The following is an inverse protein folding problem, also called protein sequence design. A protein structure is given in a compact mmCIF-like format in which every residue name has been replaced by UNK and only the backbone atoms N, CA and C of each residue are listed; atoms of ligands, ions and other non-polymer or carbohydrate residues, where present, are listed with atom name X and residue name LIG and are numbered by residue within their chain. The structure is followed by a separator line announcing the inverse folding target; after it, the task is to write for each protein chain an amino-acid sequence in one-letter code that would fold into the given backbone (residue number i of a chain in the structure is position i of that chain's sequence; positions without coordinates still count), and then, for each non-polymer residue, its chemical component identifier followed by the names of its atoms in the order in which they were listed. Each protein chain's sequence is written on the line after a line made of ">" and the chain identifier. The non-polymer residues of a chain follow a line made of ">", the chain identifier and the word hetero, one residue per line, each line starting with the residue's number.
data_IF_832691337264
#
_entry.id   IF_832691337264
#
_cell.length_a   1.000
_cell.length_b   1.000
_cell.length_c   1.000
_cell.angle_alpha   90.00
_cell.angle_beta   90.00
_cell.angle_gamma   90.00
#
_symmetry.space_group_name_H-M   'P 1'
#
loop_
_entity.id
_entity.type
_entity.pdbx_description
1 polymer ?
#
# COMPACT_ATOMS: atom_id res chain seq x y z
N UNK A 1 -0.38 12.30 -9.71
CA UNK A 1 -0.19 11.29 -8.98
C UNK A 1 0.60 10.77 -7.91
N UNK A 2 1.63 11.20 -8.19
CA UNK A 2 2.23 11.65 -5.98
C UNK A 2 1.99 11.59 -4.77
N UNK A 3 0.82 13.16 -5.19
CA UNK A 3 -0.25 13.35 -3.84
C UNK A 3 -0.75 12.39 -3.47
N UNK A 4 -1.62 11.62 -4.75
CA UNK A 4 -2.60 10.78 -4.83
C UNK A 4 -1.90 9.86 -3.26
N UNK A 5 -1.12 9.07 -3.75
CA UNK A 5 0.01 7.83 -3.65
C UNK A 5 0.14 8.39 -2.28
N UNK A 6 0.67 9.54 -2.17
CA UNK A 6 0.95 9.93 -0.29
C UNK A 6 -0.20 9.88 0.45
N UNK A 7 -1.59 10.40 0.19
CA UNK A 7 -3.14 10.53 0.37
C UNK A 7 -3.32 9.15 0.86
N UNK A 8 -3.20 8.26 -0.19
CA UNK A 8 -3.36 6.78 0.22
C UNK A 8 -2.58 5.98 1.17
N UNK A 9 -1.69 6.45 0.83
CA UNK A 9 -0.64 5.79 2.18
C UNK A 9 -0.47 6.41 3.65
N UNK A 10 -0.81 8.03 3.94
CA UNK A 10 -1.75 7.89 5.09
C UNK A 10 -2.83 7.57 5.38
N UNK A 11 -3.78 7.67 4.69
CA UNK A 11 -5.48 6.53 5.34
C UNK A 11 -4.84 5.42 5.21
N UNK A 12 -4.52 4.33 4.23
CA UNK A 12 -3.96 2.80 4.65
C UNK A 12 -2.96 2.88 6.25
N UNK A 13 -2.28 4.04 6.57
CA UNK A 13 -2.13 4.04 7.94
C UNK A 13 -2.70 4.23 9.08
N UNK A 14 -3.94 4.72 8.53
CA UNK A 14 -5.11 4.87 9.77
C UNK A 14 -6.11 4.21 9.87
N UNK A 15 -6.19 3.20 8.60
CA UNK A 15 -6.61 1.93 8.60
C UNK A 15 -5.90 0.99 9.26
N UNK A 16 -4.74 0.62 9.34
CA UNK A 16 -3.78 -0.20 10.26
C UNK A 16 -4.33 -0.11 11.96
N UNK A 17 -4.33 1.43 12.28
CA UNK A 17 -4.79 1.39 13.59
C UNK A 17 -6.01 0.88 14.06
N UNK A 18 -7.07 1.36 13.13
CA UNK A 18 -8.33 0.87 13.18
C UNK A 18 -8.30 -0.53 13.28
N UNK A 19 -8.05 -1.14 12.55
CA UNK A 19 -8.10 -2.75 12.38
C UNK A 19 -7.27 -3.38 13.43
N UNK A 20 -6.06 -3.11 13.87
CA UNK A 20 -5.43 -3.24 14.81
C UNK A 20 -6.01 -3.40 16.59
N UNK A 21 -7.02 -1.97 16.26
CA UNK A 21 -8.36 -2.98 17.59
C UNK A 21 -8.99 -3.79 17.27
N UNK A 22 -9.80 -4.17 16.19
CA UNK A 22 -10.76 -5.05 15.97
C UNK A 22 -9.71 -6.68 16.30
N UNK A 23 -8.19 -6.59 16.07
CA UNK A 23 -7.68 -7.83 15.84
C UNK A 23 -7.18 -7.84 17.48
N UNK A 24 -6.86 -6.71 18.50
CA UNK A 24 -7.03 -7.00 19.81
C UNK A 24 -8.66 -7.21 20.71
N UNK A 25 -9.29 -7.30 19.82
CA UNK A 25 -10.96 -7.57 20.68
C UNK A 25 -11.31 -8.95 20.11
N UNK A 26 -10.63 -9.16 19.34
CA UNK A 26 -10.74 -10.99 18.37
C UNK A 26 -10.03 -11.69 19.19
N UNK A 27 -11.69 -12.68 19.60
CA UNK A 27 -11.95 -13.90 20.45
C UNK A 27 -11.07 -15.09 19.80
N UNK A 28 -11.38 -15.22 18.70
CA UNK A 28 -10.57 -16.38 17.57
C UNK A 28 -9.27 -16.01 17.47
N UNK A 29 -8.08 -16.82 17.68
CA UNK A 29 -6.94 -16.72 17.69
C UNK A 29 -6.36 -16.43 16.42
N UNK A 30 -7.06 -17.38 15.15
CA UNK A 30 -6.96 -17.78 13.80
C UNK A 30 -7.33 -16.26 12.99
N UNK A 31 -8.54 -16.02 12.92
CA UNK A 31 -9.31 -14.43 12.38
C UNK A 31 -8.01 -13.65 13.10
N UNK A 32 -7.39 -13.57 14.12
CA UNK A 32 -6.78 -12.20 15.03
C UNK A 32 -5.25 -12.41 13.73
N UNK A 33 -5.19 -14.04 13.88
CA UNK A 33 -3.68 -13.87 13.28
C UNK A 33 -3.78 -13.61 11.78
N UNK A 34 -4.80 -14.02 10.92
CA UNK A 34 -4.93 -13.80 9.34
C UNK A 34 -5.21 -11.86 9.46
N UNK A 35 -5.86 -11.72 10.00
CA UNK A 35 -5.84 -9.97 10.22
C UNK A 35 -4.78 -9.26 10.35
N UNK A 36 -3.85 -9.77 11.40
CA UNK A 36 -2.22 -9.07 11.73
C UNK A 36 -1.66 -9.52 10.62
N UNK A 37 -1.75 -10.33 9.68
CA UNK A 37 -0.94 -10.44 8.66
C UNK A 37 -1.51 -9.78 7.71
N UNK A 38 -2.75 -9.34 7.42
CA UNK A 38 -3.01 -8.26 6.56
C UNK A 38 -2.78 -7.61 6.69
N UNK A 39 -2.64 -6.92 7.56
CA UNK A 39 -2.23 -5.54 8.69
C UNK A 39 -0.73 -5.32 8.10
N UNK A 40 0.23 -6.14 8.47
CA UNK A 40 1.60 -6.32 8.05
C UNK A 40 1.55 -6.00 6.60
N UNK A 41 1.23 -6.58 5.55
CA UNK A 41 1.36 -6.53 3.90
C UNK A 41 0.44 -4.85 3.92
N UNK A 42 -0.59 -4.39 4.32
CA UNK A 42 -1.17 -2.73 4.43
C UNK A 42 0.41 -2.11 4.51
N UNK A 43 1.01 -2.40 5.40
CA UNK A 43 2.25 -1.60 6.31
C UNK A 43 3.38 -1.59 5.48
N UNK A 44 3.86 -2.85 4.77
CA UNK A 44 4.67 -3.17 3.37
C UNK A 44 4.51 -1.97 2.07
N UNK A 45 2.95 -2.14 1.66
CA UNK A 45 2.79 -1.35 0.78
C UNK A 45 2.47 -0.23 0.69
N UNK A 46 2.08 0.25 1.69
CA UNK A 46 1.98 1.85 2.33
C UNK A 46 3.78 2.52 2.02
N UNK A 47 4.48 1.61 2.12
CA UNK A 47 5.98 1.84 2.31
C UNK A 47 6.34 2.13 1.00
N UNK A 48 6.38 0.72 0.57
CA UNK A 48 6.72 0.87 -1.02
C UNK A 48 5.64 2.15 -1.87
N UNK A 49 4.50 2.10 -1.80
CA UNK A 49 4.20 3.53 -2.53
C UNK A 49 4.82 4.54 -2.02
N UNK A 50 4.96 4.86 -1.06
CA UNK A 50 5.62 5.94 -0.60
C UNK A 50 7.02 6.29 -1.16
N UNK A 51 8.00 5.12 -1.32
CA UNK A 51 8.98 4.92 -2.03
C UNK A 51 8.65 5.36 -3.79
N UNK A 52 8.30 4.52 -4.32
CA UNK A 52 7.49 4.49 -5.77
C UNK A 52 6.84 5.90 -6.02
N UNK A 53 6.52 6.87 -5.15
CA UNK A 53 6.31 8.15 -5.50
C UNK A 53 6.94 9.43 -5.47
N UNK A 54 8.45 9.27 -4.78
CA UNK A 54 9.35 9.57 -4.53
C UNK A 54 10.23 9.70 -5.89
N UNK A 55 10.81 8.62 -6.39
CA UNK A 55 11.56 8.51 -8.10
C UNK A 55 10.99 9.16 -9.02
N UNK A 56 11.61 10.57 -9.00
CA UNK A 56 11.90 11.36 -9.73
C UNK A 56 12.05 10.84 -11.77
N UNK A 57 11.44 10.66 -12.44
CA UNK A 57 11.72 10.32 -13.89
C UNK A 57 13.20 11.37 -14.06
N UNK A 58 13.67 10.15 -14.46
CA UNK A 58 15.03 10.78 -14.96
C UNK A 58 15.11 10.92 -16.11
N UNK A 59 15.88 12.08 -16.62
CA UNK A 59 15.81 12.86 -18.19
C UNK A 59 17.49 12.81 -18.93
N UNK A 60 17.52 12.39 -19.62
CA UNK A 60 18.81 11.53 -20.38
C UNK A 60 19.03 12.59 -21.29
N UNK A 61 19.49 13.45 -21.78
CA UNK A 61 19.60 13.67 -23.54
C UNK A 61 20.73 12.84 -24.01
N UNK A 62 20.45 11.61 -25.04
CA UNK A 62 21.25 11.06 -26.03
C UNK A 62 21.34 11.41 -26.68
N UNK A 63 22.49 11.71 -27.58
CA UNK A 63 22.65 12.42 -29.33
C UNK A 63 21.80 13.73 -29.37
N UNK A 64 21.52 14.62 -28.59
CA UNK A 64 20.34 15.37 -28.67
C UNK A 64 18.84 14.92 -28.88
N UNK A 65 18.52 13.76 -28.23
CA UNK A 65 16.90 13.49 -28.21
C UNK A 65 17.04 13.45 -26.81
N UNK A 66 15.49 13.55 -26.01
CA UNK A 66 15.52 13.52 -24.63
C UNK A 66 15.01 12.09 -24.83
N UNK A 67 15.37 11.49 -24.14
CA UNK A 67 15.06 10.22 -23.03
C UNK A 67 14.95 10.13 -21.71
N UNK A 68 13.52 10.03 -21.56
CA UNK A 68 12.38 10.07 -20.51
C UNK A 68 12.57 8.26 -20.34
N UNK A 69 13.58 7.93 -18.91
CA UNK A 69 13.16 7.07 -18.32
C UNK A 69 12.25 6.14 -17.47
N UNK A 70 11.39 7.76 -17.32
CA UNK A 70 10.35 7.41 -16.37
C UNK A 70 9.33 6.54 -15.91
N UNK A 71 9.18 5.81 -17.44
CA UNK A 71 8.44 4.74 -17.53
C UNK A 71 7.87 3.94 -16.66
N UNK A 72 9.02 3.06 -16.10
CA UNK A 72 9.31 2.32 -15.48
C UNK A 72 9.22 2.72 -13.87
N UNK A 73 9.30 4.00 -13.97
CA UNK A 73 8.60 4.51 -12.29
C UNK A 73 7.34 4.29 -12.17
N UNK A 74 6.66 5.13 -13.08
CA UNK A 74 5.25 5.05 -13.16
C UNK A 74 4.63 3.43 -13.10
N UNK A 75 5.27 2.21 -13.87
CA UNK A 75 4.59 0.73 -13.85
C UNK A 75 4.87 0.53 -12.23
N UNK A 76 5.96 0.65 -11.66
CA UNK A 76 6.14 0.38 -10.12
C UNK A 76 5.55 1.31 -9.36
N UNK A 77 4.96 2.01 -9.60
CA UNK A 77 3.49 3.10 -8.87
C UNK A 77 3.00 2.15 -8.99
N UNK A 78 2.01 2.17 -10.60
CA UNK A 78 1.24 1.13 -10.07
C UNK A 78 0.40 -0.12 -9.61
N UNK A 79 1.93 -0.49 -9.70
CA UNK A 79 2.01 -2.41 -9.18
C UNK A 79 1.87 -1.72 -7.57
N UNK A 80 2.80 -1.01 -7.33
CA UNK A 80 2.56 -0.43 -5.72
C UNK A 80 0.93 -0.02 -5.19
N UNK A 81 0.58 0.58 -5.72
CA UNK A 81 -0.85 1.08 -5.50
C UNK A 81 -1.79 0.03 -5.63
N UNK A 82 -1.68 -0.97 -6.64
CA UNK A 82 -2.62 -2.43 -6.74
C UNK A 82 -2.63 -2.90 -5.54
N UNK A 83 -1.30 -3.44 -5.10
CA UNK A 83 -1.09 -4.38 -4.31
C UNK A 83 -1.28 -3.62 -2.68
N UNK A 84 -1.33 -2.05 -2.63
CA UNK A 84 -2.07 -1.94 -1.65
C UNK A 84 -3.42 -2.16 -1.35
N UNK A 85 -4.12 -1.52 -3.00
CA UNK A 85 -5.62 -1.93 -2.81
C UNK A 85 -6.47 -2.89 -2.77
N UNK A 86 -5.69 -4.49 -3.17
CA UNK A 86 -5.86 -5.53 -2.67
C UNK A 86 -5.66 -6.42 -1.28
N UNK A 87 -5.02 -5.56 -0.58
CA UNK A 87 -4.34 -5.99 0.84
C UNK A 87 -5.98 -4.72 1.79
N UNK A 88 -5.59 -3.96 1.45
CA UNK A 88 -7.18 -3.33 2.24
C UNK A 88 -8.27 -4.06 1.64
N UNK A 89 -8.70 -4.70 1.23
CA UNK A 89 -10.20 -5.15 0.64
C UNK A 89 -9.85 -6.76 0.82
N UNK A 90 -8.76 -7.20 1.45
CA UNK A 90 -8.66 -8.47 2.30
C UNK A 90 -9.00 -8.26 3.93
N UNK A 91 -8.20 -7.11 4.08
CA UNK A 91 -8.13 -6.42 6.07
C UNK A 91 -9.31 -6.27 6.06
N UNK A 92 -10.28 -5.41 5.10
CA UNK A 92 -11.90 -5.01 5.17
C UNK A 92 -12.49 -6.16 5.62
N UNK A 93 -12.38 -7.51 4.76
CA UNK A 93 -13.32 -8.44 4.86
C UNK A 93 -12.71 -9.67 5.89
N UNK A 94 -11.40 -9.67 6.27
CA UNK A 94 -11.05 -10.07 7.88
C UNK A 94 -11.31 -9.32 8.94
N UNK A 95 -11.77 -8.30 9.23
CA UNK A 95 -12.23 -6.73 10.28
C UNK A 95 -13.41 -7.66 10.49
N UNK A 96 -14.45 -7.99 9.52
CA UNK A 96 -15.52 -8.27 9.48
C UNK A 96 -15.78 -9.73 10.06
N UNK A 97 -15.02 -10.36 9.48
CA UNK A 97 -14.64 -12.08 9.91
C UNK A 97 -14.06 -12.02 11.60
N UNK A 98 -13.40 -10.96 12.19
CA UNK A 98 -12.90 -10.99 13.18
C UNK A 98 -13.80 -10.11 14.41
N UNK A 99 -15.25 -9.53 13.90
CA UNK A 99 -15.91 -8.81 14.87
C UNK A 99 -17.24 -9.40 14.98
N UNK A 100 -17.46 -10.81 14.04
CA UNK A 100 -18.51 -11.82 13.98
C UNK A 100 -18.58 -12.77 15.17
#
# INVERSE_FOLDING_TARGET
>A
VINAAKKISEVGSDLDKLANNIADECPDSQSKKDLEAYLQRIALYCHQLNITSKVKADVQSVSGELIVSGLDSATSLIHSAKNLMNAVVLTVKACYVAST
#
